data_IF_292219281245
#
_entry.id   IF_292219281245
#
_cell.length_a   1.000
_cell.length_b   1.000
_cell.length_c   1.000
_cell.angle_alpha   90.00
_cell.angle_beta   90.00
_cell.angle_gamma   90.00
#
_symmetry.space_group_name_H-M   'P 1'
#
loop_
_entity.id
_entity.type
_entity.pdbx_description
1 polymer ?
#
# COMPACT_ATOMS: atom_id res chain seq x y z
N UNK A 1 3.40 -10.56 14.33
CA UNK A 1 2.62 -8.99 15.01
C UNK A 1 2.54 -9.08 15.71
N UNK A 2 2.25 -7.56 15.98
CA UNK A 2 1.73 -6.54 17.37
C UNK A 2 0.79 -6.22 17.56
N UNK A 3 0.10 -5.68 18.50
CA UNK A 3 -1.12 -4.20 18.59
C UNK A 3 -0.50 -2.80 18.66
N UNK A 4 -1.26 -2.10 17.93
CA UNK A 4 -1.08 -1.26 17.17
C UNK A 4 -2.10 0.17 17.23
N UNK A 5 -2.18 0.47 18.19
CA UNK A 5 -3.62 1.58 18.30
C UNK A 5 -5.14 0.42 17.65
N UNK A 6 -4.95 -0.44 18.78
CA UNK A 6 -6.12 -1.22 18.74
C UNK A 6 -6.12 -2.07 17.47
N UNK A 7 -4.86 -2.25 16.48
CA UNK A 7 -5.33 -3.47 15.43
C UNK A 7 -4.19 -4.07 15.42
N UNK A 8 -4.16 -5.30 14.75
CA UNK A 8 -3.17 -6.48 14.94
C UNK A 8 -2.42 -5.97 13.38
N UNK A 9 -0.99 -6.03 13.54
CA UNK A 9 -0.06 -5.53 12.61
C UNK A 9 0.88 -6.27 12.65
N UNK A 10 1.44 -6.63 10.88
CA UNK A 10 3.06 -7.56 11.38
C UNK A 10 4.11 -6.50 11.83
N UNK A 11 4.87 -7.42 11.99
CA UNK A 11 5.98 -7.04 12.52
C UNK A 11 7.16 -6.32 11.60
N UNK A 12 7.44 -7.45 10.97
CA UNK A 12 8.90 -7.35 10.12
C UNK A 12 8.44 -8.13 8.82
N UNK A 13 7.20 -8.05 8.19
CA UNK A 13 6.64 -8.43 6.90
C UNK A 13 6.41 -6.80 5.99
N UNK A 14 6.81 -6.37 5.16
CA UNK A 14 6.24 -5.32 4.43
C UNK A 14 5.69 -5.89 2.84
N UNK A 15 4.45 -4.95 2.36
CA UNK A 15 4.14 -5.02 0.74
C UNK A 15 4.31 -4.37 0.47
N UNK A 16 4.38 -4.44 -0.68
CA UNK A 16 5.19 -3.46 -1.97
C UNK A 16 4.01 -3.14 -2.89
N UNK A 17 3.25 -1.88 -3.44
CA UNK A 17 2.70 -1.68 -4.43
C UNK A 17 3.31 -0.51 -5.13
N UNK A 18 2.80 -0.91 -6.30
CA UNK A 18 3.93 -0.27 -7.55
C UNK A 18 2.39 0.03 -8.49
N UNK A 19 2.37 1.66 -9.09
CA UNK A 19 1.40 1.79 -10.28
C UNK A 19 1.71 1.57 -11.66
N UNK A 20 0.78 1.63 -12.42
CA UNK A 20 1.39 2.04 -13.61
C UNK A 20 1.60 3.61 -14.02
N UNK A 21 1.71 4.28 -15.37
CA UNK A 21 2.09 5.57 -15.56
C UNK A 21 0.67 5.94 -15.59
N UNK A 22 0.51 7.34 -14.47
CA UNK A 22 -0.83 8.09 -14.69
C UNK A 22 -0.61 9.52 -15.61
N UNK A 23 -1.82 10.05 -15.43
CA UNK A 23 -1.57 11.76 -16.17
C UNK A 23 -1.39 12.57 -14.81
N UNK A 24 -1.93 11.87 -13.56
CA UNK A 24 -1.78 12.13 -12.24
C UNK A 24 -1.12 12.14 -11.15
N UNK A 25 -0.39 12.57 -10.32
CA UNK A 25 0.11 11.96 -8.98
C UNK A 25 -0.81 11.05 -8.03
N UNK A 26 -2.35 11.40 -7.87
CA UNK A 26 -3.41 11.18 -7.53
C UNK A 26 -3.68 9.88 -7.95
N UNK A 27 -3.97 9.80 -9.31
CA UNK A 27 -4.12 8.50 -9.82
C UNK A 27 -3.21 7.33 -9.50
N UNK A 28 -2.13 7.95 -10.04
CA UNK A 28 -1.09 7.02 -9.61
C UNK A 28 -0.87 6.31 -8.36
N UNK A 29 -0.70 7.14 -7.54
CA UNK A 29 -1.01 6.67 -5.62
C UNK A 29 -1.87 5.84 -5.64
N UNK A 30 -3.25 5.98 -6.40
CA UNK A 30 -4.43 5.22 -6.10
C UNK A 30 -3.96 3.95 -6.67
N UNK A 31 -3.61 3.74 -7.94
CA UNK A 31 -3.32 2.25 -8.45
C UNK A 31 -1.92 1.87 -7.91
N UNK A 32 -1.36 2.44 -7.19
CA UNK A 32 0.05 1.65 -6.47
C UNK A 32 -0.38 1.17 -5.06
N UNK A 33 -1.62 2.34 -4.39
CA UNK A 33 -1.98 1.34 -2.91
C UNK A 33 -3.17 -0.20 -3.45
N UNK A 34 -3.54 -0.06 -4.80
CA UNK A 34 -4.41 -0.89 -5.18
C UNK A 34 -4.04 -1.90 -5.47
N UNK A 35 -2.60 -2.11 -5.97
CA UNK A 35 -1.65 -3.68 -6.46
C UNK A 35 -1.14 -3.63 -5.19
N UNK A 36 -1.47 -2.47 -4.03
CA UNK A 36 -0.59 -3.16 -2.60
C UNK A 36 -1.61 -4.21 -1.76
N UNK A 37 -3.07 -3.87 -1.90
CA UNK A 37 -4.13 -4.16 -1.13
C UNK A 37 -4.41 -5.69 -2.19
N UNK A 38 -4.56 -5.87 -3.35
CA UNK A 38 -4.89 -6.93 -4.11
C UNK A 38 -4.05 -8.10 -3.64
N UNK A 39 -2.63 -7.92 -3.37
CA UNK A 39 -1.62 -8.41 -2.91
C UNK A 39 -1.41 -9.60 -1.67
N UNK A 40 -2.02 -7.76 -1.08
CA UNK A 40 -2.00 -8.28 0.69
C UNK A 40 -3.34 -9.23 0.90
N UNK A 41 -4.13 -8.79 0.03
CA UNK A 41 -5.57 -9.71 0.21
C UNK A 41 -5.73 -11.61 -0.39
N UNK A 42 -4.76 -11.59 -1.20
CA UNK A 42 -4.35 -12.36 -1.45
C UNK A 42 -3.55 -13.58 -0.90
N UNK A 43 -2.43 -12.90 0.23
CA UNK A 43 -1.89 -13.80 0.96
C UNK A 43 -2.78 -13.65 2.33
N UNK A 44 -3.41 -12.75 2.81
CA UNK A 44 -4.21 -12.71 4.20
C UNK A 44 -5.73 -12.70 4.07
N UNK A 45 -6.07 -11.93 3.21
CA UNK A 45 -7.36 -11.92 2.78
C UNK A 45 -8.14 -10.71 3.24
N UNK A 46 -9.15 -10.05 2.84
CA UNK A 46 -9.49 -8.75 3.11
C UNK A 46 -9.55 -7.99 4.13
N UNK A 47 -9.87 -8.57 5.28
CA UNK A 47 -9.66 -7.90 6.59
C UNK A 47 -8.77 -7.39 6.96
N UNK A 48 -6.81 -8.03 5.76
CA UNK A 48 -6.04 -7.04 6.47
C UNK A 48 -5.57 -6.39 4.88
N UNK A 49 -6.07 -6.32 4.21
CA UNK A 49 -5.87 -5.71 2.65
C UNK A 49 -6.32 -4.39 2.82
N UNK A 50 -6.76 -3.61 3.84
CA UNK A 50 -7.25 -2.32 3.95
C UNK A 50 -5.99 -1.25 4.30
N UNK A 51 -4.86 -0.03 3.05
CA UNK A 51 -4.29 0.06 3.06
C UNK A 51 -4.35 1.20 4.51
N UNK A 52 -5.45 1.77 4.17
CA UNK A 52 -5.94 2.68 5.66
C UNK A 52 -5.57 2.59 6.76
N UNK A 53 -5.54 1.04 7.00
CA UNK A 53 -5.65 0.10 8.06
C UNK A 53 -4.26 0.05 8.88
N UNK A 54 -3.24 0.15 7.68
CA UNK A 54 -1.95 -0.67 7.40
C UNK A 54 -1.01 0.56 7.94
N UNK A 55 0.41 -0.04 8.93
CA UNK A 55 1.09 0.64 9.61
C UNK A 55 2.47 0.97 8.52
N UNK A 56 3.46 2.07 9.47
CA UNK A 56 4.21 2.37 8.30
C UNK A 56 4.57 2.47 6.98
N UNK A 57 3.39 2.96 6.37
CA UNK A 57 3.02 3.53 5.08
C UNK A 57 4.31 4.43 4.90
N UNK A 58 4.78 4.08 3.88
CA UNK A 58 5.52 5.24 2.95
C UNK A 58 5.04 5.43 1.13
N UNK A 59 4.74 6.43 0.73
CA UNK A 59 4.60 6.67 -0.27
C UNK A 59 5.66 7.40 -1.29
N UNK A 60 6.13 6.94 -2.11
CA UNK A 60 6.97 7.36 -3.55
C UNK A 60 6.02 7.78 -4.36
N UNK A 61 6.56 9.45 -4.62
CA UNK A 61 6.11 9.27 -6.36
C UNK A 61 6.96 10.04 -7.20
N UNK A 62 7.17 9.48 -8.52
CA UNK A 62 7.70 10.22 -9.80
C UNK A 62 7.11 10.82 -10.58
N UNK A 63 7.56 11.98 -10.77
CA UNK A 63 7.13 12.66 -11.97
C UNK A 63 8.10 12.52 -13.38
N UNK A 64 7.73 12.28 -14.64
CA UNK A 64 8.63 12.39 -15.74
C UNK A 64 7.79 13.04 -16.97
N UNK A 65 8.34 13.33 -17.79
CA UNK A 65 7.81 14.03 -18.80
C UNK A 65 6.49 12.73 -19.48
N UNK A 66 6.37 12.03 -18.99
CA UNK A 66 5.73 10.74 -19.28
C UNK A 66 4.60 10.59 -18.51
N UNK A 67 4.75 11.07 -17.36
CA UNK A 67 3.54 11.10 -16.38
C UNK A 67 3.97 10.83 -15.18
N UNK A 68 3.09 10.61 -14.35
CA UNK A 68 2.91 10.12 -12.99
C UNK A 68 3.63 8.65 -12.74
N UNK A 69 4.44 8.08 -11.51
CA UNK A 69 4.65 6.86 -11.14
C UNK A 69 4.72 6.95 -9.98
N UNK A 70 4.10 5.98 -8.74
CA UNK A 70 3.91 6.02 -7.03
C UNK A 70 4.84 4.52 -6.76
N UNK A 71 5.22 4.37 -5.69
CA UNK A 71 5.37 3.10 -5.43
C UNK A 71 4.84 3.55 -4.04
N UNK A 72 4.46 2.29 -3.54
CA UNK A 72 3.96 2.24 -1.44
C UNK A 72 4.61 1.12 -0.80
N UNK A 73 5.04 1.44 0.14
CA UNK A 73 5.47 0.11 1.48
C UNK A 73 4.45 0.30 2.40
N UNK A 74 4.02 -0.65 3.11
CA UNK A 74 3.39 -0.97 3.95
C UNK A 74 3.30 -2.06 4.88
N UNK A 75 3.43 -2.13 6.44
CA UNK A 75 2.94 -3.56 7.01
C UNK A 75 0.75 -3.88 7.16
N UNK A 76 0.61 -4.59 6.70
CA UNK A 76 -0.65 -5.26 6.92
C UNK A 76 -1.06 -5.11 8.23
N UNK A 77 -2.12 -4.55 8.41
CA UNK A 77 -3.30 -4.84 9.85
C UNK A 77 -4.69 -4.44 9.87
N UNK A 78 -5.28 -5.77 10.32
CA UNK A 78 -6.39 -6.10 10.93
C UNK A 78 -6.90 -5.43 12.24
N UNK A 79 -8.23 -5.14 12.23
CA UNK A 79 -9.11 -4.78 13.42
C UNK A 79 -9.56 -6.51 13.80
#
# INVERSE_FOLDING_TARGET
MRREGGKLCLTDHWHYGSSGRHSTKAAAQRDAIQSWQDFTNLEYGRSWAFFSRAASKKVGCSQTAAGWSCDVEARACKR
#
